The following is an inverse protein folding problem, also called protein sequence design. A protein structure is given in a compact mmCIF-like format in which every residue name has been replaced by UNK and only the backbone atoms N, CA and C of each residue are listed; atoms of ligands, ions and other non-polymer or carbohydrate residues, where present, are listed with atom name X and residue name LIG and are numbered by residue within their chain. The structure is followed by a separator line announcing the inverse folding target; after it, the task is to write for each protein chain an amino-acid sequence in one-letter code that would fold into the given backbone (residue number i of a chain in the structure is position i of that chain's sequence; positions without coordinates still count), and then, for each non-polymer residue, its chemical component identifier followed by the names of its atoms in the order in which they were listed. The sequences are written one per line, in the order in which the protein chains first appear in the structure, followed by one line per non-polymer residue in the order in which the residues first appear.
data_IF_918721060969
#
_entry.id   IF_918721060969
#
_cell.length_a   1.000
_cell.length_b   1.000
_cell.length_c   1.000
_cell.angle_alpha   90.00
_cell.angle_beta   90.00
_cell.angle_gamma   90.00
#
_symmetry.space_group_name_H-M   'P 1'
#
loop_
_entity.id
_entity.type
_entity.pdbx_description
1 polymer ?
#
# COMPACT_ATOMS: atom_id res chain seq x y z
N UNK A 1 -4.55 14.07 -20.08
CA UNK A 1 -5.74 13.33 -21.02
C UNK A 1 -5.81 12.39 -19.84
N UNK A 2 -6.28 11.98 -18.99
CA UNK A 2 -7.22 11.16 -18.57
C UNK A 2 -8.90 10.53 -19.02
N UNK A 3 -9.02 9.26 -18.57
CA UNK A 3 -10.46 8.81 -19.35
C UNK A 3 -10.52 8.12 -18.00
N UNK A 4 -11.85 8.67 -17.46
CA UNK A 4 -12.72 7.85 -16.31
C UNK A 4 -13.77 6.96 -16.81
N UNK A 5 -14.00 5.83 -16.01
CA UNK A 5 -15.32 4.89 -16.94
C UNK A 5 -15.89 4.35 -15.78
N UNK A 6 -17.18 4.76 -15.35
CA UNK A 6 -17.60 3.97 -14.25
C UNK A 6 -18.64 2.68 -14.81
N UNK A 7 -18.37 1.32 -14.17
CA UNK A 7 -19.46 0.59 -15.12
C UNK A 7 -20.29 -0.07 -13.70
N UNK A 8 -21.18 -0.39 -14.10
CA UNK A 8 -22.10 -0.92 -12.79
C UNK A 8 -22.76 -2.48 -13.76
N UNK A 9 -22.18 -3.86 -12.83
CA UNK A 9 -22.33 -5.21 -13.06
C UNK A 9 -23.49 -5.59 -12.14
N UNK A 10 -24.87 -5.74 -12.36
CA UNK A 10 -25.70 -6.04 -11.16
C UNK A 10 -25.41 -5.48 -9.89
N UNK A 11 -25.01 -5.86 -8.97
CA UNK A 11 -25.04 -5.05 -7.78
C UNK A 11 -23.61 -4.54 -7.23
N UNK A 12 -22.79 -5.04 -8.47
CA UNK A 12 -21.33 -4.55 -8.00
C UNK A 12 -21.16 -3.23 -8.74
N UNK A 13 -20.04 -2.10 -8.58
CA UNK A 13 -19.51 -1.24 -9.01
C UNK A 13 -18.11 -1.41 -9.62
N UNK A 14 -17.94 -0.70 -10.97
CA UNK A 14 -16.08 -0.74 -11.12
C UNK A 14 -16.28 0.48 -11.31
N UNK A 15 -15.04 1.55 -11.20
CA UNK A 15 -14.77 2.42 -11.47
C UNK A 15 -13.02 2.16 -12.34
N UNK A 16 -12.55 2.87 -13.04
CA UNK A 16 -11.49 2.68 -13.54
C UNK A 16 -11.31 3.72 -14.43
N UNK A 17 -10.04 4.24 -13.87
CA UNK A 17 -9.53 5.37 -14.31
C UNK A 17 -7.96 5.59 -14.88
N UNK A 18 -7.89 5.75 -15.93
CA UNK A 18 -6.07 6.06 -17.03
C UNK A 18 -5.60 7.57 -16.93
N UNK A 19 -4.75 7.78 -16.74
CA UNK A 19 -4.04 9.31 -17.05
C UNK A 19 -3.04 8.77 -18.25
N UNK A 20 -3.10 9.17 -19.63
CA UNK A 20 -1.74 8.85 -19.90
C UNK A 20 -0.95 10.22 -20.54
N UNK A 21 -1.30 11.31 -19.71
CA UNK A 21 -0.50 12.78 -19.48
C UNK A 21 0.85 12.39 -19.56
N UNK A 22 1.62 11.75 -18.71
CA UNK A 22 3.19 11.45 -18.85
C UNK A 22 3.32 10.77 -19.75
N UNK A 23 3.09 9.68 -20.51
CA UNK A 23 3.17 9.34 -21.51
C UNK A 23 3.52 9.73 -22.79
N UNK A 24 2.20 10.62 -22.85
CA UNK A 24 1.98 11.49 -24.54
C UNK A 24 3.41 12.87 -23.81
N UNK A 25 3.52 13.27 -22.92
CA UNK A 25 4.79 14.62 -22.81
C UNK A 25 5.95 13.53 -22.86
N UNK A 26 5.84 12.21 -22.84
CA UNK A 26 7.58 11.27 -23.10
C UNK A 26 7.97 11.30 -24.76
N UNK A 27 6.51 11.12 -25.44
CA UNK A 27 6.09 10.64 -26.51
C UNK A 27 7.19 12.27 -27.58
N UNK A 28 6.12 13.38 -27.47
CA UNK A 28 6.27 14.52 -27.45
C UNK A 28 7.82 15.23 -27.46
N UNK A 29 8.40 14.81 -26.79
CA UNK A 29 9.62 15.08 -26.06
C UNK A 29 10.82 14.46 -27.07
N UNK A 30 10.56 14.00 -28.17
CA UNK A 30 11.62 13.45 -29.45
C UNK A 30 13.36 13.11 -28.58
N UNK A 31 13.17 13.01 -27.59
CA UNK A 31 14.64 11.84 -26.80
C UNK A 31 14.88 10.47 -27.39
N UNK A 32 16.19 10.30 -27.85
CA UNK A 32 16.17 9.55 -28.04
C UNK A 32 16.80 8.26 -27.40
N UNK A 33 16.92 7.49 -27.00
CA UNK A 33 17.68 6.51 -25.99
C UNK A 33 16.21 6.71 -24.67
N UNK A 34 15.76 5.37 -24.16
CA UNK A 34 16.97 4.10 -23.99
C UNK A 34 15.73 2.64 -24.00
N UNK A 35 16.03 1.70 -24.67
CA UNK A 35 15.35 0.16 -24.78
C UNK A 35 15.40 -0.46 -23.35
N UNK A 36 14.34 -0.05 -22.84
CA UNK A 36 13.56 -1.31 -21.61
C UNK A 36 12.57 -0.69 -20.81
N UNK A 37 11.88 -0.11 -21.20
CA UNK A 37 10.67 0.15 -20.21
C UNK A 37 9.39 -0.16 -20.93
N UNK A 38 8.92 -0.83 -19.70
CA UNK A 38 7.25 -1.78 -20.47
C UNK A 38 6.64 -0.38 -20.50
N UNK A 39 5.86 -0.65 -22.08
CA UNK A 39 5.04 0.02 -22.82
C UNK A 39 3.93 1.11 -21.61
N UNK A 40 3.86 0.00 -20.17
CA UNK A 40 3.04 0.47 -19.32
C UNK A 40 3.35 1.54 -17.87
N UNK A 41 4.84 1.48 -18.13
CA UNK A 41 5.68 2.53 -17.31
C UNK A 41 5.22 3.69 -16.70
N UNK A 42 4.63 4.77 -17.97
CA UNK A 42 4.38 6.06 -17.72
C UNK A 42 2.74 6.05 -17.58
N UNK A 43 1.88 4.56 -17.79
CA UNK A 43 0.64 5.10 -17.92
C UNK A 43 0.69 5.24 -15.63
N UNK A 44 -0.62 6.14 -15.18
CA UNK A 44 -1.12 6.24 -14.17
C UNK A 44 -2.49 6.02 -14.29
N UNK A 45 -3.06 5.13 -13.52
CA UNK A 45 -4.52 4.37 -13.48
C UNK A 45 -4.31 3.53 -12.48
N UNK A 46 -6.39 3.81 -12.14
CA UNK A 46 -7.03 3.08 -11.15
C UNK A 46 -7.94 2.28 -11.60
N UNK A 47 -7.91 1.22 -10.52
CA UNK A 47 -8.89 0.17 -11.02
C UNK A 47 -9.51 0.22 -9.81
N UNK A 48 -11.06 0.27 -9.25
CA UNK A 48 -11.35 0.31 -7.81
C UNK A 48 -13.42 -0.41 -8.16
N UNK A 49 -13.22 -2.22 -7.58
CA UNK A 49 -14.28 -2.40 -7.51
C UNK A 49 -14.94 -3.04 -6.67
N UNK A 50 -16.38 -2.46 -6.24
CA UNK A 50 -16.97 -2.39 -4.95
C UNK A 50 -17.92 -3.20 -4.90
N UNK A 51 -18.27 -4.09 -4.58
CA UNK A 51 -19.53 -5.31 -4.15
C UNK A 51 -19.95 -5.27 -2.75
N UNK A 52 -21.27 -5.04 -3.07
CA UNK A 52 -22.17 -4.99 -1.64
C UNK A 52 -22.45 -6.24 -1.87
N UNK A 53 -23.02 -7.20 -0.67
CA UNK A 53 -23.94 -8.33 -0.54
C UNK A 53 -22.84 -8.83 -1.47
N UNK A 54 -22.23 -9.29 -1.24
CA UNK A 54 -20.99 -10.82 -1.65
C UNK A 54 -21.94 -11.78 -1.33
N UNK A 55 -22.23 -12.51 -0.37
CA UNK A 55 -22.64 -13.62 -0.33
C UNK A 55 -24.49 -13.64 0.16
N UNK A 56 -25.08 -12.48 0.03
CA UNK A 56 -26.55 -12.48 0.67
C UNK A 56 -26.61 -12.08 2.01
N UNK A 57 -25.50 -11.94 2.68
CA UNK A 57 -25.88 -11.21 3.82
C UNK A 57 -25.01 -10.13 4.53
N UNK A 58 -25.23 -9.13 2.89
CA UNK A 58 -24.52 -7.71 3.64
C UNK A 58 -23.40 -6.89 3.47
N UNK A 59 -22.53 -8.80 3.45
CA UNK A 59 -21.14 -7.89 3.22
C UNK A 59 -20.77 -7.09 2.19
N UNK A 60 -19.27 -6.36 2.36
CA UNK A 60 -19.17 -5.50 1.54
C UNK A 60 -17.50 -6.10 0.96
N UNK A 61 -16.93 -6.22 -0.19
CA UNK A 61 -15.69 -6.32 -1.00
C UNK A 61 -15.49 -5.71 -1.75
N UNK A 62 -14.34 -4.72 -1.37
CA UNK A 62 -13.65 -3.87 -1.96
C UNK A 62 -12.24 -3.89 -2.30
N UNK A 63 -11.82 -4.11 -3.64
CA UNK A 63 -10.74 -4.33 -4.56
C UNK A 63 -10.40 -2.92 -4.82
N UNK A 64 -9.12 -2.35 -4.48
CA UNK A 64 -8.36 -1.54 -5.17
C UNK A 64 -7.55 -1.58 -5.86
N UNK A 65 -7.30 -1.35 -7.50
CA UNK A 65 -5.63 -1.09 -7.46
C UNK A 65 -5.47 0.54 -7.53
N UNK A 66 -4.36 0.54 -7.75
CA UNK A 66 -3.65 3.00 -7.86
C UNK A 66 -2.46 2.06 -8.29
N UNK A 67 -2.28 2.69 -9.66
CA UNK A 67 -0.72 2.38 -10.30
C UNK A 67 -0.42 4.07 -10.22
N UNK A 68 0.64 3.92 -10.00
CA UNK A 68 1.24 5.50 -10.34
C UNK A 68 2.31 5.40 -11.27
N UNK A 69 3.06 6.88 -11.48
CA UNK A 69 4.59 6.57 -11.91
C UNK A 69 5.75 5.51 -11.19
N UNK A 70 5.64 5.17 -9.76
CA UNK A 70 6.93 5.08 -9.18
C UNK A 70 6.29 4.14 -7.87
N UNK A 71 4.99 3.90 -7.57
CA UNK A 71 4.18 3.55 -6.40
C UNK A 71 2.99 2.19 -7.44
N UNK A 72 2.94 1.64 -6.75
CA UNK A 72 1.47 0.31 -7.16
C UNK A 72 1.07 0.21 -5.51
N UNK A 73 -0.21 0.30 -5.67
CA UNK A 73 -1.17 -0.43 -4.23
C UNK A 73 -2.05 -1.12 -4.58
N UNK A 74 -2.45 -2.53 -4.40
CA UNK A 74 -3.42 -3.61 -4.54
C UNK A 74 -3.98 -3.69 -2.84
N UNK A 75 -5.31 -3.38 -3.03
CA UNK A 75 -5.80 -3.61 -1.76
C UNK A 75 -6.77 -4.28 -2.25
N UNK A 76 -7.38 -5.42 -1.31
CA UNK A 76 -8.56 -6.05 -1.01
C UNK A 76 -8.87 -5.87 0.72
N UNK A 77 -9.87 -5.41 0.58
CA UNK A 77 -10.92 -4.98 1.98
C UNK A 77 -12.28 -5.96 2.13
N UNK A 78 -12.40 -6.66 2.58
CA UNK A 78 -13.89 -7.37 3.39
C UNK A 78 -14.42 -7.25 4.75
N UNK A 79 -15.38 -6.59 4.82
CA UNK A 79 -15.96 -5.86 5.34
C UNK A 79 -17.30 -6.62 5.65
N UNK A 80 -17.44 -7.29 6.71
CA UNK A 80 -18.77 -8.24 7.83
C UNK A 80 -19.89 -6.59 7.85
N UNK A 81 -21.31 -7.33 7.44
CA UNK A 81 -22.06 -6.03 8.31
C UNK A 81 -22.22 -6.30 9.94
N UNK A 82 -22.31 -5.55 10.64
CA UNK A 82 -22.08 -5.38 11.92
C UNK A 82 -23.42 -4.35 12.71
N UNK A 83 -24.35 -4.48 13.37
CA UNK A 83 -25.19 -3.75 14.18
C UNK A 83 -24.36 -2.04 13.75
N UNK A 84 -25.17 -0.64 13.70
CA UNK A 84 -24.30 0.30 14.21
C UNK A 84 -23.59 0.84 15.21
N UNK A 85 -23.95 0.01 16.22
CA UNK A 85 -23.73 0.08 17.73
C UNK A 85 -22.26 -0.61 18.12
N UNK A 86 -22.22 -1.28 17.17
CA UNK A 86 -21.01 -2.63 17.38
C UNK A 86 -19.61 -1.88 16.04
N UNK A 87 -18.77 -2.20 17.06
CA UNK A 87 -16.87 -2.10 16.16
C UNK A 87 -17.29 -2.58 14.62
N UNK A 88 -17.21 -2.36 13.65
CA UNK A 88 -16.98 -2.68 12.23
C UNK A 88 -15.91 -3.42 11.77
N UNK A 89 -15.66 -4.40 11.92
CA UNK A 89 -14.45 -5.38 11.37
C UNK A 89 -14.19 -5.82 10.38
N UNK A 90 -13.04 -5.39 9.77
CA UNK A 90 -12.79 -5.46 8.13
C UNK A 90 -11.20 -6.59 7.99
N UNK A 91 -11.29 -7.24 7.23
CA UNK A 91 -10.22 -7.85 7.26
C UNK A 91 -9.05 -7.22 5.48
N UNK A 92 -8.23 -7.20 5.93
CA UNK A 92 -7.44 -6.13 4.40
C UNK A 92 -6.39 -6.94 3.86
N UNK A 93 -6.23 -6.79 3.03
CA UNK A 93 -5.03 -7.59 2.59
C UNK A 93 -4.41 -6.15 1.88
N UNK A 94 -3.37 -5.72 1.69
CA UNK A 94 -2.70 -5.02 0.83
C UNK A 94 -1.36 -5.03 0.57
N UNK A 95 -0.89 -5.17 -1.09
CA UNK A 95 0.01 -5.39 -1.53
C UNK A 95 1.02 -3.90 -2.30
N UNK A 96 1.73 -3.39 -1.91
CA UNK A 96 2.26 -2.06 -2.44
C UNK A 96 3.87 -1.72 -2.81
N UNK A 97 4.33 -1.27 -3.43
CA UNK A 97 5.58 -0.59 -3.94
C UNK A 97 5.72 0.81 -3.69
N UNK A 98 6.58 1.67 -3.44
CA UNK A 98 6.91 2.38 -3.30
C UNK A 98 8.17 3.02 -3.28
N UNK A 99 8.46 4.22 -4.03
CA UNK A 99 10.08 4.31 -3.69
C UNK A 99 10.76 4.79 -2.28
N UNK A 100 11.62 4.68 -1.86
CA UNK A 100 11.90 5.20 -0.83
C UNK A 100 13.35 5.95 -0.90
N UNK A 101 12.89 7.52 -0.07
CA UNK A 101 13.73 8.34 -0.30
C UNK A 101 14.75 8.52 0.78
N UNK A 102 14.82 7.10 1.65
CA UNK A 102 15.30 7.37 3.16
C UNK A 102 16.68 6.71 2.88
N UNK A 103 17.27 5.85 1.88
CA UNK A 103 18.37 4.65 1.86
C UNK A 103 19.10 5.43 1.66
N UNK A 104 20.24 5.67 2.79
CA UNK A 104 21.34 6.05 2.57
C UNK A 104 22.45 4.89 1.75
N UNK A 105 22.85 4.90 0.94
CA UNK A 105 23.48 3.90 -0.29
C UNK A 105 22.85 4.05 -1.36
N UNK A 106 23.83 4.09 -2.54
CA UNK A 106 23.33 3.31 -3.81
C UNK A 106 23.13 1.47 -3.87
N UNK A 107 22.34 1.25 -4.09
CA UNK A 107 22.22 -0.58 -3.87
C UNK A 107 22.87 -1.47 -4.68
N UNK A 108 23.92 -2.33 -4.55
CA UNK A 108 24.16 -3.14 -5.30
C UNK A 108 23.63 -4.44 -5.47
N UNK A 109 23.33 -4.67 -7.24
CA UNK A 109 23.18 -5.98 -7.22
C UNK A 109 24.75 -6.47 -7.47
N UNK A 110 24.43 -7.94 -7.45
CA UNK A 110 26.08 -8.99 -7.42
C UNK A 110 26.41 -9.10 -8.83
N UNK A 111 25.57 -8.14 -9.87
CA UNK A 111 25.70 -9.24 -11.50
C UNK A 111 25.64 -7.68 -12.32
N UNK A 112 26.00 -6.41 -11.91
CA UNK A 112 25.95 -5.31 -12.96
C UNK A 112 26.47 -4.16 -12.23
N UNK A 113 27.39 -3.80 -12.85
CA UNK A 113 28.46 -2.14 -12.59
C UNK A 113 27.89 -1.09 -13.08
N UNK A 114 26.23 -0.82 -13.17
CA UNK A 114 25.81 -0.06 -13.45
C UNK A 114 25.22 0.67 -12.67
N UNK A 115 25.58 2.07 -12.15
CA UNK A 115 25.70 3.01 -10.77
C UNK A 115 23.90 3.46 -10.99
N UNK A 116 23.79 4.16 -9.22
CA UNK A 116 22.75 4.32 -9.24
C UNK A 116 21.43 4.08 -9.24
N UNK A 117 20.88 2.79 -8.58
CA UNK A 117 19.47 2.63 -8.66
C UNK A 117 18.92 3.25 -7.81
N UNK A 118 17.60 3.48 -7.82
CA UNK A 118 16.36 4.14 -6.40
C UNK A 118 15.89 2.91 -5.60
N UNK A 119 16.05 2.79 -4.54
CA UNK A 119 15.45 1.77 -3.88
C UNK A 119 13.98 1.58 -3.68
N UNK A 120 13.23 0.74 -3.74
CA UNK A 120 11.72 0.65 -3.60
C UNK A 120 11.48 -0.40 -2.52
N UNK A 121 10.18 -0.38 -1.72
CA UNK A 121 10.05 -0.75 -1.07
C UNK A 121 8.81 -1.24 -1.33
N UNK A 122 8.74 -3.07 -1.35
CA UNK A 122 7.64 -3.34 -1.46
C UNK A 122 7.32 -4.35 -0.26
N UNK A 123 5.72 -3.63 0.04
CA UNK A 123 5.46 -4.51 1.42
C UNK A 123 3.85 -5.26 1.01
N UNK A 124 4.23 -6.31 1.56
CA UNK A 124 2.46 -7.30 1.79
C UNK A 124 2.32 -7.00 2.93
N UNK A 125 1.33 -6.59 3.26
CA UNK A 125 0.29 -6.54 4.41
C UNK A 125 -0.76 -6.96 4.75
N UNK A 126 -1.46 -7.91 5.85
CA UNK A 126 -2.07 -8.76 6.21
C UNK A 126 -3.17 -8.11 7.31
N UNK A 127 -3.87 -8.36 7.86
CA UNK A 127 -4.97 -7.48 8.91
C UNK A 127 -6.22 -7.18 9.27
N UNK A 128 -6.73 -7.04 10.11
CA UNK A 128 -7.62 -6.67 10.54
C UNK A 128 -8.08 -4.92 11.26
N UNK A 129 -9.00 -4.30 10.25
CA UNK A 129 -9.18 -3.13 11.60
C UNK A 129 -10.73 -3.11 11.99
N UNK A 130 -10.85 -2.61 12.47
CA UNK A 130 -11.81 -1.99 13.55
C UNK A 130 -12.41 -0.69 13.57
N UNK A 131 -13.04 -0.60 12.82
CA UNK A 131 -14.03 1.04 12.99
C UNK A 131 -14.70 0.56 14.17
N UNK A 132 -14.35 1.72 15.18
CA UNK A 132 -15.59 2.03 16.16
C UNK A 132 -16.30 3.01 15.95
N UNK A 133 -18.00 2.89 16.13
CA UNK A 133 -18.98 3.65 15.46
C UNK A 133 -19.01 4.95 15.79
N UNK A 134 -18.66 5.97 14.85
CA UNK A 134 -18.54 7.21 15.01
C UNK A 134 -19.62 7.70 16.35
N UNK A 135 -19.35 8.13 17.85
CA UNK A 135 -19.96 8.93 18.46
C UNK A 135 -19.98 10.50 17.75
N UNK A 136 -21.42 11.07 18.10
CA UNK A 136 -21.80 12.16 17.45
C UNK A 136 -20.35 13.31 16.15
N UNK A 137 -19.32 13.12 16.84
CA UNK A 137 -18.70 14.21 15.85
C UNK A 137 -16.92 13.18 15.93
N UNK A 138 -17.07 12.06 17.02
CA UNK A 138 -15.41 11.51 16.81
C UNK A 138 -15.76 10.29 16.33
N UNK A 139 -14.64 9.08 15.36
CA UNK A 139 -14.28 8.28 14.57
C UNK A 139 -13.08 7.90 14.95
N UNK A 140 -13.23 6.34 15.45
CA UNK A 140 -11.72 5.34 15.76
C UNK A 140 -11.40 4.36 14.74
N UNK A 141 -10.54 4.26 14.19
CA UNK A 141 -10.01 3.16 13.68
C UNK A 141 -8.72 2.43 14.34
N UNK A 142 -8.63 1.31 15.22
CA UNK A 142 -7.79 0.22 15.33
C UNK A 142 -7.30 -0.86 14.30
N UNK A 143 -5.95 -0.90 14.30
CA UNK A 143 -5.19 -1.98 13.18
C UNK A 143 -4.44 -2.47 13.42
N UNK A 144 -4.67 -3.77 13.39
CA UNK A 144 -3.19 -4.60 13.74
C UNK A 144 -3.31 -5.49 12.38
N UNK A 145 -2.03 -5.75 11.57
CA UNK A 145 -1.70 -5.80 10.55
C UNK A 145 -0.16 -6.66 10.29
N UNK A 146 -0.21 -7.86 9.96
CA UNK A 146 1.54 -8.32 9.74
C UNK A 146 2.01 -7.76 8.71
N UNK A 147 2.88 -7.21 8.56
CA UNK A 147 3.69 -6.63 7.08
C UNK A 147 5.05 -8.01 6.70
N UNK A 148 5.34 -7.81 5.55
CA UNK A 148 6.46 -8.39 4.99
C UNK A 148 7.15 -7.75 3.89
N UNK A 149 8.00 -6.87 4.27
CA UNK A 149 8.93 -6.00 3.67
C UNK A 149 10.08 -6.42 3.32
N UNK A 150 10.40 -6.22 1.94
CA UNK A 150 11.27 -6.04 0.82
C UNK A 150 11.77 -5.17 0.22
N UNK A 151 13.06 -4.44 0.46
CA UNK A 151 13.98 -3.79 -0.28
C UNK A 151 13.92 -4.49 -2.01
N UNK A 152 13.55 -3.66 -2.73
CA UNK A 152 13.97 -3.69 -4.17
C UNK A 152 14.64 -2.91 -4.79
N UNK A 153 15.99 -3.23 -6.00
CA UNK A 153 16.14 -2.30 -6.51
C UNK A 153 15.81 -1.62 -7.76
N UNK A 154 16.07 -1.35 -8.88
CA UNK A 154 14.98 -0.55 -9.97
C UNK A 154 14.88 -1.75 -10.93
N UNK A 155 15.29 -2.92 -10.81
CA UNK A 155 15.04 -4.38 -11.77
C UNK A 155 13.82 -5.52 -11.39
N UNK A 156 13.59 -4.56 -9.97
CA UNK A 156 12.76 -5.50 -9.00
C UNK A 156 12.66 -6.73 -8.29
N UNK A 157 14.42 -6.90 -8.14
CA UNK A 157 14.96 -7.80 -7.67
C UNK A 157 15.24 -7.36 -5.76
N UNK A 158 14.96 -8.19 -5.33
CA UNK A 158 15.22 -7.52 -3.49
C UNK A 158 16.71 -7.66 -3.19
N UNK A 159 17.25 -6.64 -2.63
CA UNK A 159 18.04 -6.38 -1.94
C UNK A 159 18.36 -6.60 -0.25
N UNK A 160 19.65 -6.93 0.03
CA UNK A 160 20.21 -6.67 1.15
C UNK A 160 20.83 -6.15 1.82
N UNK A 161 21.98 -5.17 0.82
CA UNK A 161 23.08 -4.83 1.36
C UNK A 161 22.91 -3.40 0.53
N UNK A 162 23.91 -2.15 0.66
CA UNK A 162 23.92 -1.05 0.13
C UNK A 162 25.44 -0.98 -0.68
N UNK A 163 25.78 -0.50 -1.02
CA UNK A 163 26.96 -0.07 -1.59
C UNK A 163 28.01 -0.46 -0.87
N UNK A 164 28.56 -0.04 0.12
CA UNK A 164 29.32 -0.22 1.65
C UNK A 164 29.28 -1.32 2.34
N UNK A 165 28.54 -2.12 1.98
CA UNK A 165 27.67 -3.59 2.51
C UNK A 165 27.14 -3.24 3.58
N UNK A 166 26.81 -2.30 4.12
CA UNK A 166 25.75 -2.54 5.20
C UNK A 166 24.27 -2.71 5.06
N UNK A 167 23.85 -3.25 5.67
CA UNK A 167 22.68 -4.45 5.47
C UNK A 167 21.51 -2.87 5.31
N UNK A 168 20.36 -3.18 4.50
CA UNK A 168 19.10 -1.78 4.50
C UNK A 168 18.40 -2.63 4.84
N UNK A 169 18.27 -3.82 5.79
CA UNK A 169 17.22 -4.32 6.55
C UNK A 169 17.38 -4.47 8.37
N UNK A 170 16.95 -4.46 9.27
CA UNK A 170 17.13 -4.52 10.43
C UNK A 170 17.57 -6.16 10.75
N UNK A 171 17.15 -7.50 9.77
CA UNK A 171 17.45 -8.73 10.05
C UNK A 171 18.90 -8.64 9.51
N UNK A 172 18.99 -7.43 8.53
CA UNK A 172 20.62 -8.25 7.33
C UNK A 172 20.25 -8.60 6.30
N UNK A 173 18.56 -9.23 6.07
CA UNK A 173 18.48 -10.55 5.71
C UNK A 173 17.99 -9.79 4.02
N UNK A 174 17.11 -10.78 2.69
CA UNK A 174 15.85 -10.06 2.03
C UNK A 174 14.70 -9.51 2.29
N UNK A 175 14.24 -9.56 3.56
CA UNK A 175 13.37 -9.00 4.28
C UNK A 175 13.09 -9.03 5.60
N UNK A 176 11.98 -8.35 5.98
CA UNK A 176 12.22 -7.67 7.50
C UNK A 176 10.11 -8.28 7.55
N UNK A 177 9.74 -8.78 8.73
CA UNK A 177 8.49 -8.83 8.91
C UNK A 177 8.31 -8.60 10.19
N UNK A 178 7.27 -7.69 10.18
CA UNK A 178 7.21 -7.00 11.22
C UNK A 178 5.20 -6.79 11.69
N UNK A 179 4.51 -6.69 13.06
CA UNK A 179 3.47 -6.76 13.34
C UNK A 179 3.50 -5.17 13.47
N UNK A 180 1.91 -4.21 12.83
CA UNK A 180 1.94 -3.31 12.98
C UNK A 180 0.42 -3.29 13.93
N UNK A 181 0.74 -2.27 14.71
CA UNK A 181 -0.64 -1.63 15.44
C UNK A 181 -0.71 -0.06 14.71
N UNK A 182 -1.58 0.09 14.41
CA UNK A 182 -2.27 1.69 14.20
C UNK A 182 -3.22 2.10 15.03
N UNK A 183 -3.29 2.65 15.32
CA UNK A 183 -4.58 3.31 16.26
C UNK A 183 -5.06 5.14 15.56
N UNK A 184 -6.02 5.05 14.87
CA UNK A 184 -6.41 6.68 14.24
C UNK A 184 -7.72 7.02 15.00
N UNK A 185 -7.62 8.36 15.25
CA UNK A 185 -8.78 8.85 15.86
C UNK A 185 -8.99 10.09 15.42
N UNK A 186 -10.07 10.87 14.35
CA UNK A 186 -10.60 12.10 14.16
C UNK A 186 -11.99 12.66 14.48
N UNK A 187 -11.64 13.48 14.60
CA UNK A 187 -12.57 14.32 15.19
C UNK A 187 -13.12 15.46 14.34
N UNK A 188 -14.85 15.61 13.63
CA UNK A 188 -14.62 16.53 12.88
C UNK A 188 -16.37 17.42 13.31
N UNK A 189 -16.16 18.60 13.43
CA UNK A 189 -17.27 19.45 13.40
C UNK A 189 -17.54 20.59 12.61
N UNK A 190 -19.10 20.43 12.04
CA UNK A 190 -19.23 21.47 11.09
C UNK A 190 -19.85 22.29 11.80
N UNK A 191 -20.52 23.69 11.58
CA UNK A 191 -21.14 24.39 12.08
C UNK A 191 -21.86 25.70 11.08
N UNK A 192 -22.79 25.79 10.69
CA UNK A 192 -22.91 27.16 9.75
C UNK A 192 -21.98 28.02 9.30
N UNK A 193 -21.17 28.47 10.43
CA UNK A 193 -20.12 29.40 10.41
C UNK A 193 -18.89 28.70 10.51
N UNK A 194 -18.15 27.72 10.45
CA UNK A 194 -17.38 26.55 11.22
C UNK A 194 -16.77 25.51 10.87
N UNK A 195 -15.81 25.01 10.46
CA UNK A 195 -15.24 23.38 10.19
C UNK A 195 -14.02 23.43 11.29
N UNK A 196 -13.96 22.52 12.23
CA UNK A 196 -12.77 22.24 12.63
C UNK A 196 -12.80 20.65 12.77
N UNK A 197 -11.53 20.36 12.19
CA UNK A 197 -11.22 18.66 12.10
C UNK A 197 -9.79 18.92 13.02
N UNK A 198 -9.96 17.77 13.86
CA UNK A 198 -8.88 17.10 14.34
C UNK A 198 -8.60 15.39 14.04
N UNK A 199 -7.14 15.09 13.80
CA UNK A 199 -6.84 14.00 13.84
C UNK A 199 -5.84 13.00 14.36
N UNK A 200 -5.39 12.59 15.07
CA UNK A 200 -4.56 11.86 15.47
C UNK A 200 -3.96 10.31 15.00
N UNK A 201 -3.07 10.07 14.66
CA UNK A 201 -2.69 8.47 14.17
C UNK A 201 -1.62 7.91 15.16
N UNK A 202 -1.25 6.89 15.48
CA UNK A 202 -0.66 6.55 15.87
C UNK A 202 -0.23 5.52 15.79
N UNK A 203 1.01 4.94 14.94
CA UNK A 203 1.59 3.67 14.51
C UNK A 203 2.66 3.01 15.13
N UNK A 204 2.55 1.70 15.18
CA UNK A 204 3.62 1.18 16.52
C UNK A 204 4.24 -0.17 15.32
N UNK A 205 5.67 -0.46 14.88
CA UNK A 205 5.65 -1.47 14.12
C UNK A 205 7.14 -2.51 15.44
N UNK A 206 6.04 -3.40 15.68
CA UNK A 206 7.02 -4.74 16.36
C UNK A 206 7.77 -5.21 15.26
N UNK A 207 9.60 -5.53 15.24
CA UNK A 207 9.66 -6.11 14.39
C UNK A 207 9.70 -8.05 14.87
N UNK A 208 9.22 -8.99 13.94
CA UNK A 208 9.47 -10.58 14.43
C UNK A 208 10.96 -10.95 13.74
N UNK A 209 11.76 -11.24 15.00
CA UNK A 209 13.19 -11.88 14.46
C UNK A 209 12.54 -13.10 14.59
N UNK A 210 12.99 -13.81 13.85
CA UNK A 210 13.05 -15.50 14.29
C UNK A 210 14.33 -15.91 14.59
N UNK A 211 14.33 -15.38 16.04
CA UNK A 211 16.19 -16.15 16.62
C UNK A 211 15.41 -16.41 17.65
N UNK A 212 13.81 -16.39 18.28
CA UNK A 212 13.15 -17.39 19.75
C UNK A 212 12.82 -18.62 19.18
N UNK A 213 12.44 -18.92 18.26
CA UNK A 213 12.37 -20.70 17.61
C UNK A 213 13.20 -21.74 17.17
N UNK A 214 14.50 -21.35 17.88
CA UNK A 214 15.57 -22.50 17.78
C UNK A 214 15.71 -22.85 19.37
N UNK A 215 14.47 -22.77 19.93
CA UNK A 215 14.53 -23.31 21.72
C UNK A 215 13.64 -24.88 21.13
N UNK A 216 14.54 -25.99 21.36
CA UNK A 216 14.39 -27.20 21.03
C UNK A 216 14.47 -28.01 20.16
N UNK A 217 16.09 -28.76 19.64
CA UNK A 217 16.26 -29.85 19.74
C UNK A 217 17.38 -29.69 19.02
N UNK A 218 18.53 -30.24 19.51
CA UNK A 218 18.87 -31.75 20.50
C UNK A 218 19.95 -30.98 21.43
#
# INVERSE_FOLDING_TARGET
MGAQKSIHAGKAKIDVNVDLTHKLCASLMLTPFRSTSSPLSLIIGSLYIKHPNLFGGSEKLDVSWDKGLYDSNVLVAYRRPRPEWLAQQSFVIQHSISPEIGVHGVPMDNFSRTGSGGVNLSRLSAGVDLNEPASSKWSSTTSIKFEHIHPLNDDGRSISRDLDGFPVTCSGSLHDSMVVIRQESRFAKANDCSFSRFSLQIEQGIPVLIEVANLQSV
#
